data_IF_123781582269
#
_entry.id   IF_123781582269
#
_cell.length_a   1.000
_cell.length_b   1.000
_cell.length_c   1.000
_cell.angle_alpha   90.00
_cell.angle_beta   90.00
_cell.angle_gamma   90.00
#
_symmetry.space_group_name_H-M   'P 1'
#
loop_
_entity.id
_entity.type
_entity.pdbx_description
1 polymer ?
#
# COMPACT_ATOMS: atom_id res chain seq x y z
N UNK A 1 16.83 -19.30 14.79
CA UNK A 1 15.99 -18.80 14.06
C UNK A 1 17.29 -18.63 12.99
N UNK A 2 17.62 -17.71 11.87
CA UNK A 2 18.50 -17.90 11.16
C UNK A 2 18.72 -16.08 11.49
N UNK A 3 20.15 -15.92 11.46
CA UNK A 3 20.77 -14.45 11.77
C UNK A 3 20.33 -13.80 10.70
N UNK A 4 19.44 -13.13 10.88
CA UNK A 4 18.80 -12.18 9.69
C UNK A 4 19.46 -10.95 10.23
N UNK A 5 20.08 -10.15 8.98
CA UNK A 5 20.98 -8.85 9.18
C UNK A 5 20.73 -7.93 8.40
N UNK A 6 20.45 -8.32 7.15
CA UNK A 6 20.08 -7.50 5.80
C UNK A 6 18.86 -8.20 5.29
N UNK A 7 17.91 -6.69 5.26
CA UNK A 7 16.62 -6.73 4.71
C UNK A 7 16.42 -5.90 3.86
N UNK A 8 16.08 -6.26 2.20
CA UNK A 8 15.92 -5.44 1.96
C UNK A 8 13.95 -5.15 1.43
N UNK A 9 13.69 -4.58 1.82
CA UNK A 9 11.83 -4.01 1.72
C UNK A 9 11.81 -3.77 0.29
N UNK A 10 10.59 -4.36 -0.59
CA UNK A 10 10.52 -3.99 -1.37
C UNK A 10 8.50 -3.35 -1.42
N UNK A 11 8.51 -2.27 -2.03
CA UNK A 11 7.03 -1.42 -1.83
C UNK A 11 6.77 -1.15 -2.84
N UNK A 12 5.38 -0.57 -3.26
CA UNK A 12 5.14 -0.01 -4.34
C UNK A 12 5.02 1.62 -4.18
N UNK A 13 5.13 2.24 -3.41
CA UNK A 13 5.20 3.85 -3.74
C UNK A 13 4.12 4.61 -2.45
N UNK A 14 4.52 5.88 -2.76
CA UNK A 14 2.94 5.85 -1.41
C UNK A 14 1.77 5.94 -1.99
N UNK A 15 1.40 6.30 -3.74
CA UNK A 15 0.25 6.11 -4.02
C UNK A 15 -0.63 5.16 -3.82
N UNK A 16 0.02 4.02 -3.20
CA UNK A 16 -0.86 2.62 -2.95
C UNK A 16 -1.33 2.39 -1.78
N UNK A 17 -1.12 3.34 -0.91
CA UNK A 17 -1.73 3.84 0.38
C UNK A 17 -1.14 2.77 1.09
N UNK A 18 -0.14 2.14 0.85
CA UNK A 18 0.98 1.49 2.15
C UNK A 18 2.47 2.54 2.79
N UNK A 19 2.51 3.82 2.92
CA UNK A 19 3.70 4.32 3.02
C UNK A 19 3.79 4.27 4.56
N UNK A 20 3.04 4.09 4.77
CA UNK A 20 3.11 4.24 6.29
C UNK A 20 3.59 2.33 7.18
N UNK A 21 2.78 1.80 6.37
CA UNK A 21 2.83 0.14 6.49
C UNK A 21 4.59 0.01 6.30
N UNK A 22 5.43 0.71 5.07
CA UNK A 22 6.84 0.55 4.70
C UNK A 22 7.35 1.49 5.51
N UNK A 23 7.13 2.56 5.90
CA UNK A 23 7.48 3.23 6.88
C UNK A 23 7.92 2.77 8.27
N UNK A 24 6.86 2.10 8.88
CA UNK A 24 7.38 1.77 9.96
C UNK A 24 7.79 0.52 9.96
N UNK A 25 7.75 -1.12 9.07
CA UNK A 25 8.40 -1.56 8.91
C UNK A 25 10.01 -0.92 8.59
N UNK A 26 9.81 0.32 8.18
CA UNK A 26 11.77 0.52 8.52
C UNK A 26 12.13 0.60 9.11
N UNK A 27 11.34 1.34 10.24
CA UNK A 27 12.14 2.09 11.18
C UNK A 27 11.99 0.72 12.30
N UNK A 28 10.92 -0.01 12.78
CA UNK A 28 11.38 -0.98 12.93
C UNK A 28 12.28 -2.00 12.98
N UNK A 29 12.57 -2.37 11.93
CA UNK A 29 13.68 -2.84 11.55
C UNK A 29 15.08 -2.38 11.63
N UNK A 30 15.04 -0.98 11.45
CA UNK A 30 16.37 -0.67 11.98
C UNK A 30 16.23 -0.09 13.54
N UNK A 31 15.36 -0.16 14.11
CA UNK A 31 15.75 0.44 15.72
C UNK A 31 15.98 -1.53 16.23
N UNK A 32 15.72 -2.46 15.28
CA UNK A 32 16.35 -3.75 15.85
C UNK A 32 17.99 -3.88 15.89
N UNK A 33 18.43 -3.44 14.81
CA UNK A 33 20.22 -3.24 15.24
C UNK A 33 20.05 -3.26 13.04
N UNK A 34 19.13 -3.74 12.38
CA UNK A 34 19.21 -4.58 10.65
C UNK A 34 19.87 -3.35 10.07
N UNK A 35 20.55 -4.06 9.27
CA UNK A 35 20.60 -3.23 7.98
C UNK A 35 19.49 -2.98 6.93
N UNK A 36 19.12 -2.26 6.38
CA UNK A 36 17.82 -2.13 5.81
C UNK A 36 18.29 -1.40 4.17
N UNK A 37 17.96 -2.04 3.33
CA UNK A 37 17.63 -1.73 1.95
C UNK A 37 16.47 -1.19 1.32
N UNK A 38 15.79 -0.64 0.49
CA UNK A 38 14.81 0.18 0.46
C UNK A 38 14.56 0.16 -1.31
N UNK A 39 13.46 -0.61 -1.78
CA UNK A 39 13.18 -0.56 -3.49
C UNK A 39 11.90 0.12 -3.25
N UNK A 40 11.72 1.06 -3.66
CA UNK A 40 10.24 1.65 -4.33
C UNK A 40 10.24 1.74 -5.83
N UNK A 41 9.20 0.81 -6.08
CA UNK A 41 8.50 0.77 -7.37
C UNK A 41 7.83 1.76 -8.08
N UNK A 42 7.52 2.39 -7.28
CA UNK A 42 6.17 3.89 -8.21
C UNK A 42 7.22 4.81 -8.70
N UNK A 43 8.94 5.07 -7.98
CA UNK A 43 9.96 5.98 -8.41
C UNK A 43 10.60 5.43 -9.64
N UNK A 44 10.60 4.03 -9.64
CA UNK A 44 11.61 3.97 -10.59
C UNK A 44 10.13 3.58 -11.79
N UNK A 45 8.71 3.18 -11.70
CA UNK A 45 8.02 3.49 -12.90
C UNK A 45 7.68 4.89 -13.36
N UNK A 46 7.64 5.63 -12.20
CA UNK A 46 7.81 7.15 -12.68
C UNK A 46 9.42 7.62 -13.84
N UNK A 47 10.45 7.34 -13.20
CA UNK A 47 11.58 7.34 -13.85
C UNK A 47 11.36 6.70 -15.47
N UNK A 48 11.27 5.27 -15.61
CA UNK A 48 10.93 4.78 -16.86
C UNK A 48 9.66 5.48 -17.31
N UNK A 49 8.76 5.94 -17.20
CA UNK A 49 7.46 6.24 -18.13
C UNK A 49 7.72 7.43 -18.66
N UNK A 50 8.96 8.45 -18.15
CA UNK A 50 9.32 9.46 -18.23
C UNK A 50 10.28 9.49 -19.65
N UNK A 51 11.22 8.22 -19.76
CA UNK A 51 12.55 7.95 -20.29
C UNK A 51 11.53 7.36 -22.17
N UNK A 52 12.89 8.12 -22.53
CA UNK A 52 12.51 7.70 -24.06
C UNK A 52 13.62 6.72 -24.73
N UNK A 53 12.85 5.90 -24.94
CA UNK A 53 13.73 4.37 -25.02
C UNK A 53 14.23 4.44 -26.71
N UNK A 54 15.46 4.66 -27.30
CA UNK A 54 15.77 4.19 -28.30
C UNK A 54 15.79 3.14 -29.04
N UNK A 55 14.81 2.58 -29.90
CA UNK A 55 14.79 1.36 -30.45
C UNK A 55 15.30 1.32 -31.85
N UNK A 56 16.44 0.79 -32.35
CA UNK A 56 16.79 0.44 -33.50
C UNK A 56 15.67 -0.68 -34.48
N UNK A 57 15.63 0.17 -35.84
CA UNK A 57 14.80 -0.40 -36.66
C UNK A 57 16.47 -0.91 -38.01
N UNK A 58 16.43 -1.62 -39.07
CA UNK A 58 17.20 -1.82 -40.23
C UNK A 58 16.26 -1.46 -40.93
N UNK A 59 16.75 -0.61 -41.71
CA UNK A 59 16.18 -0.38 -42.99
C UNK A 59 16.43 -1.68 -44.00
N UNK A 60 15.64 -1.06 -45.51
CA UNK A 60 16.19 -2.43 -46.49
C UNK A 60 17.13 -2.49 -46.53
N UNK A 61 18.06 -1.43 -46.61
CA UNK A 61 19.76 -1.21 -46.84
C UNK A 61 21.11 -1.83 -45.91
N UNK A 62 20.51 -2.36 -44.76
CA UNK A 62 20.84 -2.95 -43.55
C UNK A 62 21.34 -1.61 -42.86
N UNK A 63 20.98 -0.15 -43.18
CA UNK A 63 21.39 0.49 -41.80
C UNK A 63 20.39 0.49 -40.48
N UNK A 64 20.89 0.71 -39.46
CA UNK A 64 20.31 1.20 -38.45
C UNK A 64 19.56 2.49 -38.01
N UNK A 65 18.25 2.54 -37.96
CA UNK A 65 17.55 3.82 -37.89
C UNK A 65 17.02 3.72 -36.77
N UNK A 66 17.73 4.76 -35.49
CA UNK A 66 17.15 4.96 -34.41
C UNK A 66 15.92 5.61 -34.32
N UNK A 67 14.72 5.15 -33.32
CA UNK A 67 13.58 6.07 -33.34
C UNK A 67 13.40 6.00 -31.92
N UNK A 68 13.07 6.77 -31.21
CA UNK A 68 12.68 7.86 -30.26
C UNK A 68 11.22 6.99 -29.41
N UNK A 69 11.02 6.44 -28.83
CA UNK A 69 9.62 5.81 -28.09
C UNK A 69 9.29 5.90 -26.96
N UNK A 70 8.32 6.47 -26.43
CA UNK A 70 7.91 6.50 -24.47
C UNK A 70 7.27 4.39 -24.92
N UNK A 71 7.95 4.33 -23.64
CA UNK A 71 7.90 2.74 -23.61
C UNK A 71 6.23 3.03 -23.18
N UNK A 72 5.44 1.54 -23.39
CA UNK A 72 4.09 0.87 -22.83
C UNK A 72 4.22 0.80 -21.66
N UNK A 73 3.15 0.56 -20.68
CA UNK A 73 2.73 0.60 -19.42
C UNK A 73 3.85 -0.89 -18.98
N UNK A 74 3.67 -1.65 -19.55
CA UNK A 74 3.89 -3.08 -18.96
C UNK A 74 5.34 -3.28 -19.11
N UNK A 75 5.90 -2.36 -20.72
CA UNK A 75 7.64 -2.44 -20.24
C UNK A 75 8.26 -1.67 -19.51
N UNK A 76 7.42 -0.14 -19.09
CA UNK A 76 7.65 0.35 -18.23
C UNK A 76 8.04 -0.10 -16.57
N UNK A 77 6.80 -0.94 -16.58
CA UNK A 77 6.10 -2.09 -15.08
C UNK A 77 7.65 -3.12 -14.87
N UNK A 78 8.27 -3.16 -16.27
CA UNK A 78 8.92 -4.39 -16.05
C UNK A 78 10.53 -3.87 -15.98
N UNK A 79 10.80 -2.63 -16.57
CA UNK A 79 12.03 -2.12 -16.54
C UNK A 79 12.18 -1.81 -14.70
N UNK A 80 10.72 -0.70 -14.20
CA UNK A 80 11.10 -0.94 -12.75
C UNK A 80 11.23 -1.85 -12.13
N UNK A 81 10.47 -3.40 -12.04
CA UNK A 81 10.43 -4.50 -11.08
C UNK A 81 12.16 -4.85 -11.64
N UNK A 82 12.39 -5.12 -12.72
CA UNK A 82 13.68 -5.66 -12.69
C UNK A 82 15.19 -5.16 -12.00
N UNK A 83 14.86 -3.86 -11.75
CA UNK A 83 15.81 -3.13 -10.56
C UNK A 83 16.09 -3.67 -9.28
N UNK A 84 14.94 -4.53 -9.00
CA UNK A 84 14.89 -5.30 -7.33
C UNK A 84 15.89 -6.80 -7.66
N UNK A 85 15.78 -7.38 -9.18
CA UNK A 85 16.93 -8.19 -9.12
C UNK A 85 18.14 -7.82 -8.81
N UNK A 86 18.61 -6.35 -9.38
CA UNK A 86 19.96 -5.53 -8.99
C UNK A 86 20.30 -5.83 -7.76
N UNK A 87 19.00 -4.76 -7.32
CA UNK A 87 19.03 -4.51 -5.60
C UNK A 87 19.50 -5.55 -4.63
N UNK A 88 18.77 -6.92 -5.21
CA UNK A 88 19.05 -8.11 -4.04
C UNK A 88 20.12 -8.68 -4.68
N UNK A 89 21.06 -8.60 -5.79
CA UNK A 89 22.17 -9.26 -6.06
C UNK A 89 23.25 -8.30 -5.76
N UNK A 90 23.18 -7.13 -5.43
CA UNK A 90 24.49 -6.36 -4.88
C UNK A 90 24.07 -6.30 -3.87
N UNK A 91 23.13 -6.00 -2.56
CA UNK A 91 23.23 -5.64 -1.67
C UNK A 91 23.04 -7.18 -0.72
N UNK A 92 22.31 -8.59 -1.00
CA UNK A 92 22.30 -9.87 -0.72
C UNK A 92 21.54 -9.79 0.12
N UNK A 93 20.68 -9.75 0.48
CA UNK A 93 20.16 -9.66 1.94
C UNK A 93 19.42 -10.73 2.44
N UNK A 94 19.74 -11.11 3.72
CA UNK A 94 19.08 -12.59 4.27
C UNK A 94 17.59 -12.66 4.04
N UNK A 95 17.06 -11.98 3.99
CA UNK A 95 15.30 -12.01 3.72
C UNK A 95 15.27 -10.50 2.74
N UNK A 96 14.10 -10.79 1.88
CA UNK A 96 13.58 -9.93 1.39
C UNK A 96 12.08 -10.00 1.47
N UNK A 97 11.45 -8.51 1.78
CA UNK A 97 10.43 -8.17 2.42
C UNK A 97 9.34 -7.29 1.39
N UNK A 98 8.66 -7.98 0.79
CA UNK A 98 7.56 -7.38 -0.13
C UNK A 98 6.17 -7.21 0.60
N UNK A 99 5.82 -5.82 1.03
CA UNK A 99 4.89 -4.93 1.02
C UNK A 99 4.13 -4.92 -0.16
N UNK A 100 2.65 -5.35 -0.04
CA UNK A 100 1.66 -5.86 -0.87
C UNK A 100 1.84 -6.54 -2.60
N UNK A 101 3.06 -6.30 -2.82
CA UNK A 101 3.74 -6.50 -4.33
C UNK A 101 3.10 -6.06 -5.44
N UNK A 102 1.98 -5.39 -5.20
CA UNK A 102 1.68 -4.61 -6.58
C UNK A 102 3.16 -4.13 -7.41
N UNK A 103 2.82 -3.77 -8.54
CA UNK A 103 4.26 -3.89 -9.75
C UNK A 103 4.90 -4.38 -9.60
N UNK A 104 5.15 -5.91 -9.09
CA UNK A 104 5.81 -6.43 -8.48
C UNK A 104 5.72 -7.68 -9.58
N UNK A 105 6.63 -8.09 -10.90
CA UNK A 105 5.57 -9.45 -11.15
C UNK A 105 6.53 -10.65 -10.67
N UNK A 106 5.20 -12.08 -10.82
CA UNK A 106 5.73 -13.09 -10.06
C UNK A 106 6.81 -13.98 -10.52
N UNK A 107 7.15 -13.71 -11.51
CA UNK A 107 8.36 -14.48 -12.05
C UNK A 107 9.58 -13.90 -11.43
N UNK A 108 9.83 -12.44 -10.83
CA UNK A 108 11.15 -11.96 -10.06
C UNK A 108 11.32 -12.65 -8.74
N UNK A 109 9.73 -13.07 -8.29
CA UNK A 109 10.30 -13.77 -7.07
C UNK A 109 10.72 -14.68 -7.33
N UNK A 110 10.29 -15.94 -8.05
CA UNK A 110 10.69 -17.15 -8.46
C UNK A 110 12.05 -16.99 -8.72
N UNK A 111 12.99 -16.04 -9.62
CA UNK A 111 13.88 -15.78 -9.79
C UNK A 111 14.86 -15.64 -8.64
N UNK A 112 14.13 -14.26 -8.14
CA UNK A 112 14.82 -14.47 -6.45
C UNK A 112 15.51 -15.65 -5.29
N UNK A 113 13.81 -16.52 -5.31
CA UNK A 113 14.22 -17.61 -4.75
C UNK A 113 14.58 -18.54 -4.96
N UNK A 114 14.85 -18.57 -6.50
CA UNK A 114 15.71 -19.52 -7.33
C UNK A 114 17.56 -19.39 -6.69
N UNK A 115 17.07 -18.22 -6.96
CA UNK A 115 18.72 -17.81 -6.40
C UNK A 115 19.38 -17.71 -4.68
N UNK A 116 18.40 -18.32 -3.96
CA UNK A 116 18.68 -18.99 -2.52
C UNK A 116 17.89 -17.89 -1.46
N UNK A 117 17.32 -16.99 -1.99
CA UNK A 117 17.06 -15.77 -1.18
C UNK A 117 15.55 -16.14 -0.26
N UNK A 118 15.36 -15.65 1.00
CA UNK A 118 13.80 -15.64 1.56
C UNK A 118 13.17 -14.33 1.28
N UNK A 119 12.13 -14.37 0.59
CA UNK A 119 10.99 -13.95 0.64
C UNK A 119 10.05 -13.83 1.69
N UNK A 120 9.58 -13.03 2.23
CA UNK A 120 8.54 -12.54 2.80
C UNK A 120 7.42 -11.78 2.12
N UNK A 121 6.37 -11.92 2.02
CA UNK A 121 5.24 -11.42 1.31
C UNK A 121 4.36 -10.31 2.36
N UNK A 122 3.81 -9.56 2.74
CA UNK A 122 2.87 -8.86 3.54
C UNK A 122 2.06 -8.35 2.26
N UNK A 123 0.50 -9.05 2.82
CA UNK A 123 -0.65 -8.99 2.10
C UNK A 123 -1.56 -7.68 2.41
N UNK A 124 -1.68 -6.40 2.39
CA UNK A 124 -2.30 -5.69 3.21
C UNK A 124 -3.59 -5.42 2.24
N UNK A 125 -3.92 -6.34 1.47
CA UNK A 125 -4.83 -5.96 0.62
C UNK A 125 -6.01 -7.29 0.74
N UNK A 126 -5.75 -8.37 1.40
CA UNK A 126 -6.65 -9.28 1.72
C UNK A 126 -7.64 -9.05 2.73
N UNK A 127 -9.08 -9.29 2.25
CA UNK A 127 -9.64 -10.39 1.42
C UNK A 127 -9.65 -10.20 0.08
N UNK A 128 -9.60 -8.65 -0.31
CA UNK A 128 -10.10 -8.09 -1.28
C UNK A 128 -9.68 -8.23 -3.05
N UNK A 129 -8.25 -8.42 -3.02
CA UNK A 129 -7.03 -9.10 -3.70
C UNK A 129 -6.51 -10.59 -3.50
N UNK A 130 -7.18 -11.62 -3.25
CA UNK A 130 -6.41 -12.91 -2.95
C UNK A 130 -6.09 -13.46 -4.17
N UNK A 131 -7.11 -13.72 -5.20
CA UNK A 131 -6.50 -14.28 -6.38
C UNK A 131 -5.02 -13.97 -7.02
N UNK A 132 -4.65 -12.13 -7.13
CA UNK A 132 -3.89 -11.54 -7.42
C UNK A 132 -2.29 -11.64 -6.69
N UNK A 133 -2.79 -12.06 -5.00
CA UNK A 133 -1.71 -12.15 -4.27
C UNK A 133 -1.54 -13.79 -4.23
N UNK A 134 -2.40 -15.01 -4.92
CA UNK A 134 -2.54 -16.04 -4.72
C UNK A 134 -1.21 -16.43 -5.32
N UNK A 135 -0.91 -15.76 -6.83
CA UNK A 135 -0.49 -16.07 -7.72
C UNK A 135 1.24 -15.66 -7.69
N UNK A 136 1.45 -14.86 -6.59
CA UNK A 136 2.56 -14.52 -5.84
C UNK A 136 3.25 -15.21 -4.94
N UNK A 137 2.28 -15.39 -4.12
CA UNK A 137 2.59 -16.33 -2.81
C UNK A 137 2.82 -17.35 -2.88
N UNK A 138 2.99 -18.23 -4.11
CA UNK A 138 3.40 -19.77 -4.22
C UNK A 138 4.88 -19.50 -4.39
N UNK A 139 5.92 -18.48 -4.23
CA UNK A 139 6.94 -17.82 -4.72
C UNK A 139 7.65 -17.54 -3.47
N UNK A 140 7.01 -17.25 -2.45
CA UNK A 140 7.33 -17.16 -1.02
C UNK A 140 7.58 -17.88 -0.21
N UNK A 141 8.45 -17.40 0.93
CA UNK A 141 9.12 -18.29 2.18
C UNK A 141 8.16 -18.53 3.08
N UNK A 142 7.35 -16.75 3.10
CA UNK A 142 6.21 -17.33 4.27
C UNK A 142 5.09 -15.71 3.45
N UNK A 143 3.67 -16.05 3.60
CA UNK A 143 3.11 -15.23 3.37
C UNK A 143 2.28 -14.49 4.74
N UNK A 144 2.23 -13.27 5.10
CA UNK A 144 1.71 -12.59 6.23
C UNK A 144 0.74 -11.87 5.79
N UNK A 145 -0.34 -12.02 6.24
CA UNK A 145 -1.78 -11.74 6.05
C UNK A 145 -2.32 -10.78 6.85
N UNK A 146 -3.06 -9.87 6.69
CA UNK A 146 -4.01 -9.02 7.23
C UNK A 146 -5.16 -9.48 8.27
N UNK A 147 -5.58 -10.27 7.18
CA UNK A 147 -6.85 -10.80 7.70
C UNK A 147 -6.87 -12.52 8.30
N UNK A 148 -7.26 -12.97 9.04
CA UNK A 148 -6.93 -14.17 9.38
C UNK A 148 -7.88 -15.39 8.92
N UNK A 149 -8.81 -14.97 8.08
CA UNK A 149 -9.62 -15.65 7.46
C UNK A 149 -9.62 -16.66 6.17
N UNK A 150 -8.79 -15.60 5.55
CA UNK A 150 -8.26 -16.53 4.03
C UNK A 150 -6.66 -17.48 4.65
N UNK A 151 -5.85 -18.02 5.76
CA UNK A 151 -5.11 -18.13 6.09
C UNK A 151 -5.10 -20.26 5.67
N UNK A 152 -6.31 -20.45 6.13
CA UNK A 152 -6.70 -21.84 6.12
C UNK A 152 -6.48 -21.88 4.21
N UNK A 153 -6.98 -21.23 3.30
CA UNK A 153 -7.23 -21.79 2.45
C UNK A 153 -5.39 -21.54 1.36
N UNK A 154 -4.90 -20.21 2.24
CA UNK A 154 -3.04 -20.65 1.86
C UNK A 154 -2.85 -21.74 1.76
N UNK A 155 -2.82 -21.81 2.94
CA UNK A 155 -2.02 -23.55 3.72
C UNK A 155 -2.67 -24.85 3.31
N UNK A 156 -4.02 -24.80 2.43
CA UNK A 156 -4.42 -26.03 2.15
C UNK A 156 -3.98 -26.23 0.57
N UNK A 157 -3.05 -25.13 -0.21
CA UNK A 157 -2.45 -24.99 -1.00
C UNK A 157 -1.35 -24.89 -0.95
N UNK A 158 -0.27 -25.70 0.25
CA UNK A 158 0.64 -25.84 0.55
C UNK A 158 1.58 -24.93 0.83
N UNK A 159 0.82 -23.41 0.63
CA UNK A 159 1.35 -22.36 0.35
C UNK A 159 1.67 -21.84 2.41
N UNK A 160 3.04 -21.57 2.50
CA UNK A 160 3.44 -20.77 3.75
C UNK A 160 2.38 -19.62 4.57
N UNK A 161 2.03 -19.45 5.31
CA UNK A 161 0.94 -18.44 5.87
C UNK A 161 0.44 -18.17 7.10
N UNK A 162 0.68 -16.89 7.56
CA UNK A 162 0.69 -16.49 9.03
C UNK A 162 -0.35 -15.56 9.33
N UNK A 163 -0.84 -14.65 10.12
CA UNK A 163 -1.54 -14.04 10.37
C UNK A 163 -0.55 -12.80 11.15
N UNK A 164 -0.99 -11.70 10.36
CA UNK A 164 -0.11 -10.63 10.63
C UNK A 164 -1.04 -9.31 10.64
N UNK A 165 -1.42 -8.81 11.84
CA UNK A 165 -2.14 -7.79 12.55
C UNK A 165 -1.80 -6.44 11.84
N UNK A 166 -2.82 -5.20 11.43
CA UNK A 166 -2.24 -3.85 11.10
C UNK A 166 -1.60 -3.54 12.58
N UNK A 167 -0.47 -2.76 12.40
CA UNK A 167 -0.05 -2.44 13.61
C UNK A 167 0.48 -1.26 13.71
N UNK A 168 0.56 -0.68 14.78
CA UNK A 168 0.29 1.05 14.46
C UNK A 168 2.26 1.46 14.66
N UNK A 169 2.47 2.58 15.01
CA UNK A 169 3.74 3.18 14.97
C UNK A 169 3.26 4.34 16.19
N UNK A 170 4.61 3.97 17.39
CA UNK A 170 4.54 4.51 18.49
C UNK A 170 4.66 5.74 18.42
N UNK A 171 5.72 6.51 17.55
CA UNK A 171 6.08 8.18 17.21
C UNK A 171 4.70 8.77 16.71
N UNK A 172 3.89 8.00 15.98
CA UNK A 172 3.05 8.62 15.48
C UNK A 172 1.38 8.47 15.99
N UNK A 173 1.28 7.35 16.48
CA UNK A 173 0.33 6.85 16.76
C UNK A 173 0.07 6.52 18.82
N UNK A 174 -0.05 7.80 19.25
CA UNK A 174 0.36 8.05 20.79
C UNK A 174 -0.94 8.80 21.26
N UNK A 175 -1.15 9.26 22.69
CA UNK A 175 -1.78 9.62 23.40
C UNK A 175 -1.37 11.14 23.73
N UNK A 176 -0.52 11.82 22.46
CA UNK A 176 -0.17 12.92 22.16
C UNK A 176 -0.97 13.87 22.87
N UNK A 177 -0.80 15.40 22.79
CA UNK A 177 -1.62 16.41 22.65
C UNK A 177 -2.95 16.67 20.94
N UNK A 178 -3.60 16.75 21.69
CA UNK A 178 -4.06 16.87 20.33
C UNK A 178 -4.23 18.35 19.70
N UNK A 179 -4.59 18.92 18.55
CA UNK A 179 -4.33 20.34 17.71
C UNK A 179 -5.44 20.94 17.98
N UNK A 180 -5.86 22.12 18.31
CA UNK A 180 -7.42 22.81 18.89
C UNK A 180 -7.61 23.56 17.52
N UNK A 181 -7.37 23.52 16.66
CA UNK A 181 -7.92 23.64 15.39
C UNK A 181 -8.34 22.36 14.50
N UNK A 182 -8.09 21.51 15.13
CA UNK A 182 -8.46 19.97 14.40
C UNK A 182 -9.81 19.38 15.29
N UNK A 183 -10.43 20.19 16.63
CA UNK A 183 -11.33 19.94 17.66
C UNK A 183 -12.44 19.52 16.84
N UNK A 184 -13.10 18.30 17.19
CA UNK A 184 -14.62 17.95 16.19
C UNK A 184 -15.11 17.10 18.03
N UNK A 185 -16.90 17.09 17.83
CA UNK A 185 -17.52 15.84 18.38
C UNK A 185 -16.70 14.64 17.99
N UNK A 186 -16.89 14.69 16.58
CA UNK A 186 -17.41 12.83 15.97
C UNK A 186 -15.99 12.93 14.49
N UNK A 187 -14.92 12.25 14.47
CA UNK A 187 -14.04 12.56 13.57
C UNK A 187 -14.28 10.56 12.83
N UNK A 188 -14.13 10.69 11.67
CA UNK A 188 -14.03 9.64 10.38
C UNK A 188 -12.68 10.09 9.90
N UNK A 189 -11.50 9.07 9.59
CA UNK A 189 -10.40 9.05 8.90
C UNK A 189 -10.51 8.06 7.95
N UNK A 190 -10.99 8.45 6.51
CA UNK A 190 -10.60 6.47 5.52
C UNK A 190 -11.40 7.36 4.29
N UNK A 191 -11.04 6.00 3.36
CA UNK A 191 -11.47 6.14 1.88
C UNK A 191 -13.25 6.48 2.09
N UNK A 192 -14.13 7.17 1.31
CA UNK A 192 -15.50 7.33 1.62
C UNK A 192 -15.56 6.08 0.29
N UNK A 193 -15.62 5.21 0.31
CA UNK A 193 -16.24 3.80 -0.07
C UNK A 193 -17.62 3.48 -0.38
N UNK A 194 -18.56 3.73 -1.26
CA UNK A 194 -19.77 3.53 -1.63
C UNK A 194 -20.73 3.10 -0.17
N UNK A 195 -20.35 2.07 0.49
CA UNK A 195 -20.67 1.62 1.44
C UNK A 195 -20.77 2.87 3.16
N UNK A 196 -19.55 3.33 3.06
CA UNK A 196 -19.39 4.03 3.97
C UNK A 196 -19.98 5.43 3.84
N UNK A 197 -20.20 5.88 2.43
CA UNK A 197 -21.60 7.41 1.96
C UNK A 197 -22.53 6.99 2.34
N UNK A 198 -22.99 5.89 2.11
CA UNK A 198 -24.40 5.61 2.32
C UNK A 198 -24.57 5.35 3.51
N UNK A 199 -23.84 5.07 4.47
CA UNK A 199 -23.93 5.06 6.09
C UNK A 199 -24.47 6.42 6.78
N UNK A 200 -22.77 7.29 6.59
CA UNK A 200 -22.98 8.82 6.79
C UNK A 200 -24.06 9.48 6.11
N UNK A 201 -24.43 9.17 5.12
CA UNK A 201 -25.83 9.94 4.19
C UNK A 201 -26.98 9.61 5.23
N UNK A 202 -27.23 8.32 5.47
CA UNK A 202 -28.35 7.52 6.43
C UNK A 202 -28.39 8.21 7.63
N UNK A 203 -27.14 7.91 8.44
CA UNK A 203 -26.54 8.88 8.94
C UNK A 203 -27.11 10.22 9.42
N UNK A 204 -26.93 11.07 8.62
CA UNK A 204 -26.87 12.56 8.35
C UNK A 204 -28.55 12.80 8.36
N UNK A 205 -28.83 12.37 7.06
CA UNK A 205 -30.82 12.26 7.09
C UNK A 205 -31.57 11.71 8.40
N UNK A 206 -30.82 10.68 9.11
CA UNK A 206 -31.54 10.75 10.58
C UNK A 206 -31.33 11.47 11.51
N UNK A 207 -30.90 12.67 11.53
CA UNK A 207 -30.55 14.09 12.41
C UNK A 207 -28.97 13.29 13.37
N UNK A 208 -28.56 12.51 12.88
CA UNK A 208 -27.27 12.25 13.75
C UNK A 208 -26.32 12.37 13.89
N UNK A 209 -26.26 14.15 13.01
CA UNK A 209 -25.04 15.43 13.31
C UNK A 209 -25.70 16.10 13.70
N UNK A 210 -26.73 16.17 14.11
CA UNK A 210 -27.28 17.57 14.50
C UNK A 210 -26.94 18.70 15.75
N UNK A 211 -26.34 19.45 15.75
CA UNK A 211 -25.67 19.90 16.78
C UNK A 211 -24.43 19.68 17.42
N UNK A 212 -23.63 18.60 16.08
CA UNK A 212 -21.98 17.96 16.57
C UNK A 212 -21.13 18.69 15.39
N UNK A 213 -20.46 18.79 15.97
CA UNK A 213 -19.16 19.64 15.08
C UNK A 213 -18.23 17.82 14.45
N UNK A 214 -18.26 17.62 12.99
CA UNK A 214 -18.51 16.27 12.60
C UNK A 214 -17.12 16.37 11.21
N UNK A 215 -15.90 16.11 11.45
CA UNK A 215 -14.45 16.08 10.76
C UNK A 215 -14.48 14.59 9.76
N UNK A 216 -14.95 14.70 8.71
CA UNK A 216 -14.53 13.81 7.78
C UNK A 216 -13.36 13.97 6.84
N UNK A 217 -12.41 13.03 7.44
CA UNK A 217 -11.25 13.02 6.31
C UNK A 217 -10.87 12.01 5.82
N UNK A 218 -9.69 12.22 4.47
CA UNK A 218 -9.38 11.08 4.26
C UNK A 218 -9.67 10.74 2.42
N UNK A 219 -10.06 10.70 1.38
CA UNK A 219 -10.20 10.44 -0.21
C UNK A 219 -11.26 9.89 -0.42
N UNK A 220 -12.28 10.87 -0.57
CA UNK A 220 -13.86 10.83 -0.78
C UNK A 220 -14.55 11.09 -2.07
N UNK A 221 -13.36 11.08 -3.34
CA UNK A 221 -13.64 11.39 -4.52
C UNK A 221 -14.75 10.65 -4.95
N UNK A 222 -15.49 9.08 -4.69
CA UNK A 222 -16.76 8.70 -5.35
C UNK A 222 -18.35 9.35 -4.83
N UNK A 223 -17.66 11.15 -3.64
CA UNK A 223 -18.79 11.15 -3.06
C UNK A 223 -19.55 12.45 -4.12
N UNK A 224 -20.92 12.40 -3.86
CA UNK A 224 -21.76 13.02 -5.04
C UNK A 224 -21.65 14.66 -4.73
N UNK A 225 -22.08 15.62 -5.58
CA UNK A 225 -21.41 16.77 -6.12
C UNK A 225 -22.75 17.84 -5.02
N UNK A 226 -23.82 16.77 -4.71
CA UNK A 226 -24.77 17.13 -3.87
C UNK A 226 -25.06 16.17 -2.49
N UNK A 227 -24.36 15.90 -2.24
CA UNK A 227 -24.28 15.09 -1.04
C UNK A 227 -24.06 16.04 -0.46
N UNK A 228 -25.06 15.73 0.80
CA UNK A 228 -24.80 16.42 2.37
C UNK A 228 -23.85 16.30 2.99
N UNK A 229 -22.91 15.21 2.72
CA UNK A 229 -21.47 15.31 3.68
C UNK A 229 -20.56 16.31 2.81
N UNK A 230 -20.59 17.07 1.88
CA UNK A 230 -19.43 17.40 1.63
C UNK A 230 -19.22 18.66 2.64
N UNK A 231 -19.80 19.43 3.12
CA UNK A 231 -19.57 20.45 3.96
C UNK A 231 -19.13 19.97 5.55
N UNK A 232 -19.20 18.62 5.71
CA UNK A 232 -18.42 17.84 7.06
C UNK A 232 -16.82 17.49 6.40
N UNK A 233 -16.27 17.52 5.32
CA UNK A 233 -15.54 17.36 4.87
C UNK A 233 -14.25 18.36 5.46
N UNK A 234 -13.40 17.97 6.19
CA UNK A 234 -12.16 18.78 6.57
C UNK A 234 -11.17 19.20 5.92
N UNK A 235 -11.07 18.62 4.33
CA UNK A 235 -10.10 19.22 3.39
C UNK A 235 -10.77 18.71 1.80
N UNK A 236 -9.40 18.65 1.50
CA UNK A 236 -9.67 18.43 -0.37
C UNK A 236 -10.45 17.23 -0.80
N UNK A 237 -11.65 16.94 -1.37
CA UNK A 237 -12.32 15.90 -1.93
C UNK A 237 -11.23 14.84 -1.76
N UNK A 238 -10.47 15.03 -3.03
CA UNK A 238 -9.60 14.03 -3.76
C UNK A 238 -8.24 14.33 -2.70
N UNK A 239 -8.07 14.30 -2.10
CA UNK A 239 -6.80 14.18 -1.11
C UNK A 239 -6.81 13.10 -0.24
N UNK A 240 -5.65 13.02 -0.47
CA UNK A 240 -5.59 11.96 1.47
C UNK A 240 -4.87 12.39 2.29
N UNK A 241 -4.54 12.13 3.20
CA UNK A 241 -4.19 12.74 4.53
C UNK A 241 -3.03 11.55 4.66
N UNK A 242 -1.91 12.14 5.57
CA UNK A 242 -0.92 11.15 6.35
C UNK A 242 -1.42 11.02 7.48
N UNK A 243 -0.30 9.64 8.05
CA UNK A 243 -0.80 9.15 9.26
C UNK A 243 -0.45 10.27 10.41
N UNK A 244 0.29 10.97 10.54
CA UNK A 244 0.51 11.84 11.47
C UNK A 244 -0.60 12.91 11.29
N UNK A 245 -1.14 13.50 10.43
CA UNK A 245 -2.42 14.38 10.45
C UNK A 245 -3.46 13.38 10.81
N UNK A 246 -3.55 12.08 10.66
CA UNK A 246 -4.84 11.16 10.99
C UNK A 246 -5.23 10.73 12.42
N UNK A 247 -3.50 11.27 13.05
CA UNK A 247 -3.51 10.69 14.70
C UNK A 247 -4.06 11.58 15.21
N UNK A 248 -3.14 13.05 14.52
CA UNK A 248 -3.75 14.23 15.02
C UNK A 248 -5.25 14.54 15.48
N UNK A 249 -6.39 14.66 14.05
CA UNK A 249 -7.39 14.43 14.37
C UNK A 249 -7.56 13.54 15.07
N UNK A 250 -7.75 12.98 15.26
CA UNK A 250 -8.64 11.38 16.26
C UNK A 250 -8.02 12.30 17.55
N UNK A 251 -6.72 12.22 17.82
CA UNK A 251 -6.77 13.02 19.77
C UNK A 251 -6.92 14.37 19.86
N UNK A 252 -8.07 14.75 18.97
CA UNK A 252 -8.54 16.03 18.91
C UNK A 252 -10.35 15.85 18.91
N UNK A 253 -10.64 14.62 18.65
CA UNK A 253 -12.10 14.57 18.31
C UNK A 253 -12.11 14.30 20.14
N UNK A 254 -13.70 14.22 20.16
CA UNK A 254 -14.47 13.08 21.67
C UNK A 254 -14.53 11.90 21.10
N UNK A 255 -14.98 11.48 19.99
CA UNK A 255 -15.07 10.74 19.26
C UNK A 255 -14.70 10.62 18.01
N UNK A 256 -14.11 8.68 17.72
CA UNK A 256 -13.52 8.18 16.38
C UNK A 256 -14.28 7.20 16.21
N UNK A 257 -14.38 6.94 14.68
CA UNK A 257 -15.39 6.20 14.22
C UNK A 257 -14.54 5.36 13.56
N UNK A 258 -14.80 4.20 13.70
CA UNK A 258 -13.74 2.89 12.95
C UNK A 258 -14.66 2.22 11.83
N UNK A 259 -15.11 2.18 10.65
CA UNK A 259 -15.66 1.21 9.79
C UNK A 259 -15.19 0.77 8.79
N UNK A 260 -15.04 -1.14 8.67
CA UNK A 260 -14.89 -1.63 7.80
C UNK A 260 -15.03 -1.58 6.73
N UNK A 261 -14.25 -1.90 5.57
CA UNK A 261 -15.11 -1.92 3.68
C UNK A 261 -16.01 -2.88 3.27
N UNK A 262 -16.71 -3.13 2.69
CA UNK A 262 -18.00 -4.23 2.53
C UNK A 262 -17.96 -4.80 1.19
N UNK A 263 -17.25 -3.59 -0.04
CA UNK A 263 -17.24 -3.71 -1.17
C UNK A 263 -16.91 -5.38 -1.57
N UNK A 264 -16.07 -5.97 -1.13
CA UNK A 264 -15.71 -7.21 -1.33
C UNK A 264 -16.80 -8.33 -1.03
N UNK A 265 -18.06 -8.26 -0.24
CA UNK A 265 -18.54 -8.61 0.25
C UNK A 265 -20.12 -8.84 -0.73
N UNK A 266 -20.26 -8.10 -1.81
CA UNK A 266 -20.98 -8.56 -2.94
C UNK A 266 -20.85 -8.24 -4.10
N UNK A 267 -19.71 -9.34 -4.15
CA UNK A 267 -19.13 -9.44 -5.35
C UNK A 267 -18.86 -10.89 -6.06
#
# INVERSE_FOLDING_TARGET
VPDVKRVLIVHPGPEFSVQDVYAGWAEALTALGLRVEHYNLNDRLLFYSSACLATGETDSQGRMEFKRAMPERDEAIAAAANGVLSTAYQFWPDLVLVIMGQLLPAHLLEVMRDRGHKIAILHTESPYQDEEQLRKAQWASVNLLNDPVNIDAYRALGIPAGYMPHAYRPGIHNTGPGADELTSDFAFVGTGFPSRIEFFEKLHAAGGFDGLDIALAGNWLGLADDSPLRPLLSHDIDSCIDNELTARIYRASRLGLNMYRREAEDA
#
